data_IF_649704120278
#
_entry.id   IF_649704120278
#
_cell.length_a   1.000
_cell.length_b   1.000
_cell.length_c   1.000
_cell.angle_alpha   90.00
_cell.angle_beta   90.00
_cell.angle_gamma   90.00
#
_symmetry.space_group_name_H-M   'P 1'
#
loop_
_entity.id
_entity.type
_entity.pdbx_description
1 polymer ?
#
# COMPACT_ATOMS: atom_id res chain seq x y z
N UNK A 1 -38.63 -21.64 1.92
CA UNK A 1 -37.80 -20.86 2.41
C UNK A 1 -38.96 -19.76 3.65
N UNK A 2 -38.73 -20.18 5.06
CA UNK A 2 -39.43 -19.76 6.03
C UNK A 2 -40.06 -18.03 6.12
N UNK A 3 -40.67 -17.45 5.85
CA UNK A 3 -41.46 -16.03 5.87
C UNK A 3 -41.05 -15.45 7.50
N UNK A 4 -40.92 -14.87 7.50
CA UNK A 4 -40.46 -13.32 8.52
C UNK A 4 -41.00 -13.80 9.79
N UNK A 5 -41.95 -13.97 9.49
CA UNK A 5 -43.77 -14.26 10.31
C UNK A 5 -43.11 -15.53 11.15
N UNK A 6 -43.18 -16.60 10.62
CA UNK A 6 -42.56 -18.08 10.96
C UNK A 6 -41.07 -18.24 11.69
N UNK A 7 -40.38 -17.37 11.47
CA UNK A 7 -38.92 -17.21 12.15
C UNK A 7 -39.06 -16.30 13.55
N UNK A 8 -40.21 -14.79 13.77
CA UNK A 8 -40.50 -14.28 15.05
C UNK A 8 -41.17 -15.54 15.72
N UNK A 9 -41.92 -16.04 15.32
CA UNK A 9 -42.68 -17.05 16.52
C UNK A 9 -41.97 -18.40 16.96
N UNK A 10 -41.07 -18.65 15.90
CA UNK A 10 -39.60 -19.40 17.09
C UNK A 10 -38.63 -19.07 17.61
N UNK A 11 -38.61 -17.60 17.74
CA UNK A 11 -37.98 -16.25 18.38
C UNK A 11 -38.65 -16.37 20.11
N UNK A 12 -39.86 -15.92 19.85
CA UNK A 12 -40.39 -16.03 20.97
C UNK A 12 -40.72 -17.24 21.96
N UNK A 13 -41.21 -18.32 21.29
CA UNK A 13 -40.76 -19.67 22.00
C UNK A 13 -38.95 -19.67 22.42
N UNK A 14 -37.94 -19.47 21.73
CA UNK A 14 -36.96 -19.64 22.35
C UNK A 14 -36.59 -18.22 23.58
N UNK A 15 -37.01 -17.16 23.46
CA UNK A 15 -37.13 -16.10 24.60
C UNK A 15 -37.78 -16.82 25.61
N UNK A 16 -38.72 -16.95 25.80
CA UNK A 16 -39.65 -17.82 26.73
C UNK A 16 -39.08 -18.59 27.35
N UNK A 17 -38.37 -19.61 26.91
CA UNK A 17 -37.75 -20.55 27.76
C UNK A 17 -36.56 -20.28 28.13
N UNK A 18 -35.99 -19.36 27.85
CA UNK A 18 -34.89 -18.67 28.59
C UNK A 18 -35.13 -17.65 29.84
N UNK A 19 -35.89 -17.18 29.61
CA UNK A 19 -36.79 -16.56 30.91
C UNK A 19 -37.49 -17.66 32.23
N UNK A 20 -37.79 -18.76 31.70
CA UNK A 20 -38.10 -19.48 32.81
C UNK A 20 -36.77 -20.55 33.04
N UNK A 21 -35.71 -20.45 32.82
CA UNK A 21 -34.24 -21.19 33.13
C UNK A 21 -33.44 -20.58 34.49
N UNK A 22 -33.99 -19.11 34.84
CA UNK A 22 -33.49 -18.69 36.02
C UNK A 22 -31.58 -18.70 36.02
N UNK A 23 -31.29 -19.50 34.63
CA UNK A 23 -29.57 -18.47 35.43
C UNK A 23 -29.34 -16.72 34.64
N UNK A 24 -29.06 -16.90 36.19
CA UNK A 24 -27.84 -15.09 35.72
C UNK A 24 -26.82 -15.11 34.57
N UNK A 25 -27.30 -15.60 33.98
CA UNK A 25 -26.38 -15.43 32.43
C UNK A 25 -26.16 -13.84 32.35
N UNK A 26 -24.87 -13.18 32.84
CA UNK A 26 -24.51 -11.78 31.90
C UNK A 26 -25.55 -11.20 30.91
N UNK A 27 -26.14 -10.15 30.98
CA UNK A 27 -27.36 -9.80 29.97
C UNK A 27 -26.93 -9.42 28.55
N UNK A 28 -26.99 -10.79 27.73
CA UNK A 28 -26.33 -10.68 26.65
C UNK A 28 -27.47 -10.74 25.45
N UNK A 29 -27.38 -9.12 25.23
CA UNK A 29 -28.15 -8.81 23.91
C UNK A 29 -28.58 -9.98 22.56
N UNK A 30 -29.93 -10.62 22.82
CA UNK A 30 -29.80 -11.64 21.51
C UNK A 30 -30.32 -10.13 20.28
N UNK A 31 -29.71 -11.04 19.40
CA UNK A 31 -29.51 -10.58 18.00
C UNK A 31 -30.25 -11.08 17.31
N UNK A 32 -31.65 -11.03 16.76
CA UNK A 32 -32.54 -11.95 15.81
C UNK A 32 -32.63 -11.67 14.35
N UNK A 33 -31.69 -11.80 13.09
CA UNK A 33 -31.56 -11.61 12.06
C UNK A 33 -32.50 -11.97 11.01
N UNK A 34 -33.31 -11.43 10.41
CA UNK A 34 -34.47 -10.96 10.22
C UNK A 34 -34.14 -10.80 8.60
N UNK A 35 -33.22 -11.28 7.69
CA UNK A 35 -32.86 -10.81 6.55
C UNK A 35 -32.32 -11.83 5.40
N UNK A 36 -31.84 -11.64 4.57
CA UNK A 36 -31.29 -12.46 3.29
C UNK A 36 -30.16 -12.90 3.75
N UNK A 37 -29.45 -14.30 3.16
CA UNK A 37 -28.42 -14.95 3.45
C UNK A 37 -27.23 -14.77 2.50
N UNK A 38 -28.22 -14.34 1.01
CA UNK A 38 -27.13 -14.48 -0.51
C UNK A 38 -25.88 -13.07 -0.62
N UNK A 39 -25.91 -11.98 0.43
CA UNK A 39 -25.30 -11.25 0.41
C UNK A 39 -23.62 -11.53 1.63
N UNK A 40 -23.46 -12.92 0.89
CA UNK A 40 -22.43 -13.26 2.11
C UNK A 40 -20.74 -12.87 2.04
N UNK A 41 -20.95 -11.59 2.93
CA UNK A 41 -19.33 -11.03 2.69
C UNK A 41 -19.14 -11.72 3.67
N UNK A 42 -17.07 -11.88 2.81
CA UNK A 42 -16.12 -12.68 4.29
C UNK A 42 -16.03 -12.22 5.17
N UNK A 43 -15.94 -12.60 6.11
CA UNK A 43 -16.18 -12.44 7.57
C UNK A 43 -14.38 -12.24 8.23
N UNK A 44 -13.66 -12.45 7.44
CA UNK A 44 -12.01 -12.38 7.23
C UNK A 44 -12.30 -10.80 6.73
N UNK A 45 -12.85 -10.51 5.63
CA UNK A 45 -12.78 -9.04 4.97
C UNK A 45 -12.82 -8.26 6.06
N UNK A 46 -13.54 -8.56 7.43
CA UNK A 46 -14.15 -7.40 8.45
C UNK A 46 -13.10 -7.51 9.49
N UNK A 47 -12.57 -8.68 9.45
CA UNK A 47 -11.56 -8.84 11.04
C UNK A 47 -10.21 -8.61 9.91
N UNK A 48 -9.75 -8.06 9.06
CA UNK A 48 -8.50 -7.58 8.68
C UNK A 48 -8.50 -5.99 9.09
N UNK A 49 -7.02 -5.84 10.02
CA UNK A 49 -7.10 -4.75 10.42
C UNK A 49 -6.39 -4.11 9.79
N UNK A 50 -5.88 -4.43 8.71
CA UNK A 50 -5.18 -3.29 7.64
C UNK A 50 -6.16 -2.76 6.69
N UNK A 51 -6.99 -2.95 6.82
CA UNK A 51 -8.32 -2.13 5.75
C UNK A 51 -9.31 -1.33 6.86
N UNK A 52 -9.06 -0.23 6.32
CA UNK A 52 -10.11 1.11 7.10
C UNK A 52 -11.90 0.30 6.93
N UNK A 53 -12.78 0.94 7.50
CA UNK A 53 -14.39 0.79 6.97
C UNK A 53 -14.64 1.12 5.75
N UNK A 54 -13.78 2.19 5.46
CA UNK A 54 -14.28 2.52 3.70
C UNK A 54 -13.40 1.59 2.80
N UNK A 55 -12.09 1.21 3.36
CA UNK A 55 -11.59 0.07 1.91
C UNK A 55 -13.04 -1.11 1.87
N UNK A 56 -13.24 -2.15 2.99
CA UNK A 56 -13.91 -2.57 3.34
C UNK A 56 -15.47 -2.01 2.37
N UNK A 57 -15.83 -1.38 3.12
CA UNK A 57 -17.21 -0.67 2.10
C UNK A 57 -17.05 -0.96 0.41
N UNK A 58 -16.07 -0.56 -0.13
CA UNK A 58 -15.67 -0.21 -1.50
C UNK A 58 -15.61 -1.39 -1.66
N UNK A 59 -15.07 -2.85 -0.88
CA UNK A 59 -14.88 -4.10 -1.72
C UNK A 59 -16.39 -4.43 -1.50
N UNK A 60 -17.44 -4.34 -0.70
CA UNK A 60 -19.01 -4.92 -0.91
C UNK A 60 -19.24 -3.90 -1.87
N UNK A 61 -19.23 -2.86 -2.09
CA UNK A 61 -20.05 -2.21 -3.31
C UNK A 61 -19.58 -2.64 -4.65
N UNK A 62 -18.17 -2.98 -4.93
CA UNK A 62 -17.89 -3.49 -5.95
C UNK A 62 -18.30 -5.13 -6.35
N UNK A 63 -18.53 -5.31 -5.06
CA UNK A 63 -19.34 -6.99 -5.30
C UNK A 63 -21.00 -7.07 -5.16
N UNK A 64 -21.76 -6.10 -4.71
CA UNK A 64 -23.03 -6.13 -5.22
C UNK A 64 -22.76 -5.39 -6.47
N UNK A 65 -22.44 -4.56 -7.28
CA UNK A 65 -22.63 -4.34 -8.26
C UNK A 65 -21.84 -5.06 -9.50
N UNK A 66 -21.07 -6.20 -8.72
CA UNK A 66 -21.08 -7.03 -9.84
C UNK A 66 -22.31 -8.66 -9.94
N UNK A 67 -23.03 -8.43 -8.76
CA UNK A 67 -23.98 -9.43 -8.46
C UNK A 67 -25.64 -8.54 -9.30
N UNK A 68 -25.36 -7.62 -9.77
CA UNK A 68 -26.59 -6.85 -10.32
C UNK A 68 -26.32 -6.69 -11.57
N UNK A 69 -24.70 -6.79 -12.41
CA UNK A 69 -24.38 -6.52 -13.39
C UNK A 69 -23.77 -8.31 -14.25
N UNK A 70 -24.59 -9.16 -13.76
CA UNK A 70 -23.51 -10.78 -14.63
C UNK A 70 -22.57 -11.17 -13.89
N UNK A 71 -22.22 -10.54 -12.94
CA UNK A 71 -20.37 -10.60 -12.14
C UNK A 71 -19.54 -10.55 -13.12
N UNK A 72 -20.11 -9.67 -14.41
CA UNK A 72 -18.82 -9.16 -15.28
C UNK A 72 -18.19 -7.89 -15.29
N UNK A 73 -18.90 -7.00 -14.66
CA UNK A 73 -18.90 -5.25 -14.61
C UNK A 73 -18.38 -5.00 -13.65
N UNK A 74 -16.99 -3.81 -13.45
CA UNK A 74 -16.11 -3.40 -13.05
C UNK A 74 -17.06 -2.09 -12.60
N UNK A 75 -17.68 -1.52 -11.46
CA UNK A 75 -18.56 -0.27 -11.09
C UNK A 75 -17.10 0.80 -11.85
N UNK A 76 -17.67 1.62 -12.47
CA UNK A 76 -16.84 3.20 -12.92
C UNK A 76 -16.76 3.70 -11.83
N UNK A 77 -15.61 4.64 -12.09
CA UNK A 77 -14.68 5.50 -10.66
C UNK A 77 -16.05 6.35 -10.46
N UNK A 78 -16.58 7.42 -11.02
CA UNK A 78 -18.08 7.83 -10.76
C UNK A 78 -19.05 6.97 -10.24
N UNK A 79 -19.63 6.07 -10.21
CA UNK A 79 -20.40 4.80 -9.65
C UNK A 79 -20.10 5.09 -8.27
N UNK A 80 -18.23 4.44 -8.21
CA UNK A 80 -17.66 4.15 -6.66
C UNK A 80 -18.04 5.43 -6.05
N UNK A 81 -17.53 6.50 -6.57
CA UNK A 81 -17.54 7.60 -6.10
C UNK A 81 -19.10 8.32 -5.26
N UNK A 82 -20.06 7.78 -6.11
CA UNK A 82 -21.25 7.86 -4.85
C UNK A 82 -21.42 7.24 -3.90
N UNK A 83 -20.87 5.79 -4.51
CA UNK A 83 -21.26 5.07 -3.45
C UNK A 83 -20.40 4.53 -2.41
N UNK A 84 -19.33 5.07 -2.11
CA UNK A 84 -18.40 5.35 -1.13
C UNK A 84 -18.37 7.45 -0.69
N UNK A 85 -19.36 7.31 -0.61
CA UNK A 85 -19.79 9.12 -0.41
C UNK A 85 -19.93 9.09 1.36
N UNK A 86 -19.62 10.18 1.91
CA UNK A 86 -20.10 10.81 3.13
C UNK A 86 -21.47 10.93 2.93
N UNK A 87 -22.19 11.10 4.43
CA UNK A 87 -23.57 11.47 4.79
C UNK A 87 -23.24 13.34 4.52
N UNK A 88 -24.27 14.26 3.54
CA UNK A 88 -24.04 15.10 3.21
C UNK A 88 -23.16 15.08 1.87
N UNK A 89 -23.00 14.56 1.03
CA UNK A 89 -22.20 15.07 0.30
C UNK A 89 -22.55 13.74 -0.96
N UNK A 90 -22.18 14.09 -2.21
CA UNK A 90 -22.96 13.74 -3.48
C UNK A 90 -21.77 12.59 -3.60
N UNK A 91 -20.75 12.83 -3.54
CA UNK A 91 -19.83 12.07 -3.81
C UNK A 91 -18.47 12.04 -3.29
N UNK A 92 -17.71 10.97 -3.01
CA UNK A 92 -16.82 11.17 -2.96
C UNK A 92 -15.18 11.18 -3.37
N UNK A 93 -14.25 11.32 -3.39
CA UNK A 93 -13.03 11.92 -4.20
C UNK A 93 -12.34 11.56 -4.77
N UNK A 94 -12.38 11.10 -6.23
CA UNK A 94 -11.48 9.99 -6.95
C UNK A 94 -10.25 9.71 -6.01
N UNK A 95 -9.22 10.40 -5.55
CA UNK A 95 -8.08 10.04 -4.57
C UNK A 95 -8.98 9.19 -3.45
N UNK A 96 -9.81 9.45 -2.81
CA UNK A 96 -10.45 7.95 -1.75
C UNK A 96 -10.58 7.13 -2.83
N UNK A 97 -11.26 6.93 -3.74
CA UNK A 97 -11.65 5.31 -3.97
C UNK A 97 -10.04 5.36 -4.58
N UNK A 98 -9.05 5.75 -5.03
CA UNK A 98 -8.07 5.33 -5.61
C UNK A 98 -6.99 4.57 -4.55
N UNK A 99 -7.20 5.25 -3.75
CA UNK A 99 -6.90 4.97 -2.03
C UNK A 99 -7.46 3.75 -1.36
N UNK A 100 -8.62 3.17 -1.68
CA UNK A 100 -9.62 2.17 -1.24
C UNK A 100 -9.03 0.92 -1.87
N UNK A 101 -8.99 1.15 -3.48
CA UNK A 101 -9.04 0.33 -4.36
C UNK A 101 -7.69 -0.12 -4.28
N UNK A 102 -6.30 0.77 -4.02
CA UNK A 102 -5.20 0.17 -3.90
C UNK A 102 -4.60 -0.29 -2.24
N UNK A 103 -5.44 -0.05 -1.54
CA UNK A 103 -5.23 -0.65 0.18
C UNK A 103 -6.13 -2.07 -0.19
N UNK A 104 -7.09 -2.53 -0.93
CA UNK A 104 -7.84 -3.84 -0.99
C UNK A 104 -6.56 -4.57 -2.08
N UNK A 105 -6.05 -4.00 -2.94
CA UNK A 105 -4.75 -4.54 -3.54
C UNK A 105 -4.04 -4.86 -2.96
N UNK A 106 -3.19 -3.82 -2.02
CA UNK A 106 -2.24 -4.43 -1.37
C UNK A 106 -2.10 -5.91 0.04
N UNK A 107 -3.63 -5.96 0.34
CA UNK A 107 -4.06 -6.87 0.78
C UNK A 107 -4.26 -7.59 0.48
N UNK A 108 -4.53 -8.23 -1.12
CA UNK A 108 -4.96 -9.32 -1.54
C UNK A 108 -6.56 -9.59 -1.68
N UNK A 109 -7.12 -8.60 -1.81
CA UNK A 109 -8.50 -8.69 -1.37
C UNK A 109 -9.04 -8.27 -3.05
N UNK A 110 -8.30 -7.61 -3.41
CA UNK A 110 -8.32 -7.26 -5.50
C UNK A 110 -7.27 -7.50 -6.28
N UNK A 111 -6.67 -7.79 -7.17
CA UNK A 111 -6.31 -7.82 -8.12
C UNK A 111 -6.14 -6.93 -9.25
N UNK A 112 -5.41 -6.22 -9.81
CA UNK A 112 -5.37 -5.22 -10.93
C UNK A 112 -4.46 -6.70 -11.92
N UNK A 113 -5.38 -7.30 -13.09
CA UNK A 113 -5.33 -8.42 -13.53
C UNK A 113 -4.64 -8.09 -15.02
N UNK A 114 -5.11 -7.20 -15.75
CA UNK A 114 -4.34 -6.21 -16.80
C UNK A 114 -5.42 -4.84 -16.88
N UNK A 115 -4.74 -4.23 -17.13
CA UNK A 115 -4.47 -2.50 -18.27
C UNK A 115 -5.27 -2.94 -19.39
N UNK A 116 -6.18 -2.39 -19.93
CA UNK A 116 -6.94 -2.27 -21.54
C UNK A 116 -6.36 -1.26 -21.84
N UNK A 117 -5.26 -1.63 -23.37
CA UNK A 117 -5.53 0.02 -23.58
C UNK A 117 -5.85 -0.21 -24.96
N UNK A 118 -6.10 0.94 -26.16
CA UNK A 118 -6.57 1.55 -27.30
C UNK A 118 -5.69 0.69 -28.31
N UNK A 119 -5.75 1.18 -29.17
CA UNK A 119 -5.15 0.73 -30.67
C UNK A 119 -3.92 2.08 -30.45
N UNK A 120 -3.89 3.01 -30.00
CA UNK A 120 -3.05 3.96 -29.33
C UNK A 120 -2.40 3.94 -28.76
N UNK A 121 -2.25 3.34 -27.27
CA UNK A 121 -1.92 2.71 -26.71
C UNK A 121 -1.94 3.27 -25.38
N UNK A 122 -3.30 4.25 -25.11
CA UNK A 122 -3.74 4.98 -24.16
C UNK A 122 -5.00 3.81 -23.20
N UNK A 123 -4.88 4.20 -21.91
CA UNK A 123 -5.18 3.01 -21.21
C UNK A 123 -6.69 2.94 -21.24
N UNK A 124 -7.44 2.38 -21.48
CA UNK A 124 -9.22 2.08 -21.63
C UNK A 124 -9.94 2.04 -20.80
N UNK A 125 -9.06 1.16 -19.76
CA UNK A 125 -9.47 0.45 -18.54
C UNK A 125 -8.31 -0.62 -18.19
N UNK A 126 -9.36 -1.05 -16.55
CA UNK A 126 -8.93 -2.16 -15.47
C UNK A 126 -9.97 -3.06 -16.00
N UNK A 127 -9.16 -4.22 -15.94
CA UNK A 127 -9.71 -5.70 -15.59
C UNK A 127 -8.58 -6.03 -14.01
N UNK A 128 -9.93 -6.03 -13.33
CA UNK A 128 -9.80 -6.22 -11.84
C UNK A 128 -10.73 -7.82 -11.63
N UNK A 129 -9.38 -8.83 -10.33
CA UNK A 129 -10.46 -9.98 -9.74
C UNK A 129 -10.27 -9.29 -8.50
N UNK A 130 -11.61 -9.99 -7.83
CA UNK A 130 -12.24 -9.93 -6.58
C UNK A 130 -12.31 -10.87 -5.83
N UNK A 131 -11.21 -11.13 -4.82
CA UNK A 131 -11.25 -12.31 -4.06
C UNK A 131 -12.44 -12.49 -2.73
N UNK A 132 -12.61 -13.57 -2.33
CA UNK A 132 -13.28 -13.73 -1.05
C UNK A 132 -12.70 -14.39 -0.03
N UNK A 133 -11.12 -14.18 -0.29
CA UNK A 133 -10.37 -14.62 0.75
C UNK A 133 -9.05 -13.03 0.35
N UNK A 134 -8.24 -13.05 0.91
CA UNK A 134 -6.95 -12.19 0.71
C UNK A 134 -6.12 -13.38 0.16
N UNK A 135 -5.40 -12.98 -0.90
CA UNK A 135 -4.35 -13.52 -1.38
C UNK A 135 -3.72 -13.65 -1.15
N UNK A 136 -2.85 -14.85 -0.76
CA UNK A 136 -1.25 -15.34 -0.26
C UNK A 136 0.19 -14.26 -1.51
N UNK A 137 0.90 -14.11 -1.27
CA UNK A 137 2.08 -12.93 -1.70
C UNK A 137 2.06 -14.01 -3.26
N UNK A 138 2.56 -15.23 -2.79
CA UNK A 138 2.21 -15.62 -4.56
C UNK A 138 1.39 -15.64 -5.55
N UNK A 139 -0.08 -15.43 -5.04
CA UNK A 139 -1.06 -15.56 -5.81
C UNK A 139 -1.14 -13.75 -6.08
N UNK A 140 -1.21 -13.40 -5.28
CA UNK A 140 -1.16 -11.76 -5.72
C UNK A 140 -0.45 -11.71 -6.79
N UNK A 141 0.97 -11.86 -6.47
CA UNK A 141 1.61 -11.42 -7.64
C UNK A 141 1.35 -12.17 -8.98
N UNK A 142 0.88 -13.72 -8.74
CA UNK A 142 0.79 -14.68 -10.03
C UNK A 142 -0.57 -13.42 -10.96
N UNK A 143 -1.83 -13.22 -10.10
CA UNK A 143 -2.79 -12.49 -10.56
C UNK A 143 -2.86 -11.26 -11.17
N UNK A 144 -1.56 -10.85 -10.56
CA UNK A 144 -1.50 -9.06 -10.43
C UNK A 144 -0.11 -8.70 -10.93
N UNK A 145 0.17 -9.12 -12.57
CA UNK A 145 1.48 -8.61 -12.93
C UNK A 145 2.26 -7.52 -12.20
N UNK A 146 1.61 -6.37 -12.15
CA UNK A 146 2.12 -5.22 -11.79
C UNK A 146 2.28 -4.83 -10.00
N UNK A 147 2.01 -5.79 -9.04
CA UNK A 147 1.38 -6.03 -7.83
C UNK A 147 2.81 -5.74 -6.92
N UNK A 148 4.36 -6.17 -7.57
CA UNK A 148 5.18 -5.88 -6.81
C UNK A 148 5.67 -4.50 -7.05
N UNK A 149 5.22 -4.27 -8.08
CA UNK A 149 6.14 -2.61 -8.21
C UNK A 149 4.62 -1.82 -7.39
N UNK A 150 3.82 -2.00 -7.60
CA UNK A 150 2.40 -1.19 -6.84
C UNK A 150 3.37 -0.91 -5.69
N UNK A 151 3.42 -2.26 -4.35
CA UNK A 151 3.98 -2.33 -3.27
C UNK A 151 5.47 -1.82 -2.96
N UNK A 152 5.97 -1.52 -4.07
CA UNK A 152 7.60 -0.72 -4.30
C UNK A 152 7.05 0.67 -3.77
N UNK A 153 5.65 1.21 -5.30
CA UNK A 153 5.53 3.00 -5.02
C UNK A 153 4.70 2.98 -4.14
N UNK A 154 3.99 2.09 -3.40
CA UNK A 154 3.17 2.24 -2.03
C UNK A 154 3.81 2.33 -0.56
N UNK A 155 5.02 1.84 -0.97
CA UNK A 155 6.29 2.24 0.39
C UNK A 155 6.69 3.51 0.04
N UNK A 156 6.43 4.38 -0.40
CA UNK A 156 7.10 5.60 -1.29
C UNK A 156 5.96 6.56 -0.75
N UNK A 157 4.54 6.05 -0.46
CA UNK A 157 3.01 6.96 -0.66
C UNK A 157 3.19 7.83 0.77
N UNK A 158 2.35 9.36 0.34
CA UNK A 158 2.31 10.53 1.58
C UNK A 158 1.32 9.86 2.47
N UNK A 159 0.35 9.11 2.25
CA UNK A 159 -0.93 8.35 2.88
C UNK A 159 -0.12 7.08 4.23
N UNK A 160 -0.20 7.69 5.08
CA UNK A 160 1.01 6.77 6.39
C UNK A 160 0.43 5.53 6.41
N UNK A 161 -0.36 4.97 6.30
CA UNK A 161 -1.86 3.90 6.18
C UNK A 161 -1.41 2.76 5.14
N UNK A 162 -1.30 3.34 3.74
CA UNK A 162 -0.62 2.88 2.86
C UNK A 162 0.75 2.56 2.86
N UNK A 163 1.86 3.18 3.09
CA UNK A 163 2.85 3.46 3.39
C UNK A 163 3.38 2.09 4.62
N UNK A 164 2.48 2.07 5.59
CA UNK A 164 3.17 1.05 6.35
C UNK A 164 2.65 -0.17 6.37
N UNK A 165 1.04 -0.36 5.50
CA UNK A 165 0.93 -1.67 5.11
C UNK A 165 1.97 -2.38 3.90
N UNK A 166 2.35 -1.27 2.97
CA UNK A 166 3.04 -1.70 2.11
C UNK A 166 4.56 -2.37 2.81
N UNK A 167 5.38 -1.23 3.54
CA UNK A 167 6.25 -1.70 3.78
C UNK A 167 6.22 -3.54 4.51
N UNK A 168 4.95 -4.07 5.27
CA UNK A 168 4.68 -4.81 6.44
C UNK A 168 4.94 -6.25 5.08
N UNK A 169 3.97 -5.56 4.11
CA UNK A 169 4.07 -6.37 3.23
C UNK A 169 5.39 -7.26 2.21
N UNK A 170 5.92 -5.87 2.17
CA UNK A 170 7.44 -6.23 1.90
C UNK A 170 8.52 -6.76 2.85
N UNK A 171 8.36 -6.61 3.81
CA UNK A 171 8.79 -7.73 5.47
C UNK A 171 8.19 -8.87 4.82
N UNK A 172 7.16 -9.48 4.90
CA UNK A 172 6.45 -10.48 4.63
C UNK A 172 7.03 -11.22 2.87
N UNK A 173 6.86 -10.55 2.26
CA UNK A 173 8.04 -11.28 0.51
C UNK A 173 9.28 -11.49 1.19
N UNK A 174 10.17 -10.67 1.94
CA UNK A 174 11.21 -11.43 2.27
C UNK A 174 11.43 -12.55 3.14
N UNK A 175 10.45 -12.45 4.47
CA UNK A 175 10.62 -13.66 5.12
C UNK A 175 10.04 -14.84 4.48
N UNK A 176 9.43 -14.94 3.38
CA UNK A 176 8.21 -16.07 2.71
C UNK A 176 9.28 -16.94 1.63
N UNK A 177 10.29 -18.06 2.19
CA UNK A 177 10.47 -18.78 1.60
C UNK A 177 10.23 -18.90 -0.36
N UNK A 178 9.17 -18.87 0.02
CA UNK A 178 8.28 -19.19 -1.27
C UNK A 178 8.47 -18.30 -1.82
N UNK A 179 8.66 -16.59 -2.01
CA UNK A 179 9.14 -15.32 -2.74
C UNK A 179 10.20 -15.08 -2.86
N UNK A 180 11.72 -16.15 -2.76
CA UNK A 180 12.64 -16.28 -2.71
C UNK A 180 13.48 -15.55 -4.60
N UNK A 181 12.82 -15.80 -5.59
CA UNK A 181 12.94 -14.96 -6.49
C UNK A 181 12.36 -13.68 -6.50
N UNK A 182 11.79 -13.08 -5.78
CA UNK A 182 11.80 -11.82 -5.90
C UNK A 182 12.85 -11.02 -4.29
N UNK A 183 13.57 -12.03 -3.61
CA UNK A 183 14.49 -11.32 -3.11
C UNK A 183 15.48 -10.21 -3.28
N UNK A 184 15.91 -10.39 -4.44
CA UNK A 184 17.26 -9.23 -4.91
C UNK A 184 16.31 -8.41 -5.59
N UNK A 185 15.18 -8.46 -5.94
CA UNK A 185 14.55 -7.07 -6.19
C UNK A 185 13.39 -6.50 -5.28
N UNK A 186 13.41 -7.09 -3.83
CA UNK A 186 13.00 -6.24 -2.91
C UNK A 186 13.97 -5.84 -2.03
N UNK A 187 15.80 -6.18 -2.17
CA UNK A 187 16.68 -5.35 -1.88
C UNK A 187 16.84 -4.64 -2.50
N UNK A 188 16.66 -3.89 -3.94
CA UNK A 188 16.55 -2.88 -4.79
C UNK A 188 15.46 -2.06 -3.88
N UNK A 189 13.91 -2.34 -3.74
CA UNK A 189 13.29 -1.69 -3.47
C UNK A 189 13.77 -0.90 -1.91
N UNK A 190 14.33 -1.78 -0.73
CA UNK A 190 14.76 -1.45 0.31
C UNK A 190 16.14 -0.32 0.35
N UNK A 191 17.09 -0.54 -1.06
CA UNK A 191 18.15 0.35 -0.84
C UNK A 191 17.60 1.72 -1.43
N UNK A 192 16.87 1.74 -2.44
CA UNK A 192 15.77 2.96 -2.82
C UNK A 192 15.30 3.71 -1.53
N UNK A 193 14.65 3.13 -0.95
CA UNK A 193 13.96 3.27 0.13
C UNK A 193 15.33 4.22 1.66
N UNK A 194 16.45 3.63 1.21
CA UNK A 194 17.25 4.06 2.24
C UNK A 194 18.12 5.35 1.34
N UNK A 195 18.00 5.63 0.39
CA UNK A 195 18.91 7.04 -0.81
C UNK A 195 18.14 7.96 -0.04
N UNK A 196 18.36 9.01 0.11
CA UNK A 196 18.11 10.42 0.25
C UNK A 196 17.49 10.50 -1.09
N UNK A 197 15.78 10.74 -0.81
CA UNK A 197 15.09 11.32 -2.05
C UNK A 197 14.96 12.98 -1.85
N UNK A 198 15.41 13.94 -0.81
CA UNK A 198 15.21 15.41 -1.09
C UNK A 198 16.72 16.05 -0.82
N UNK A 199 17.02 17.08 -2.07
CA UNK A 199 18.56 17.47 -2.10
C UNK A 199 19.25 17.98 -0.86
N UNK A 200 17.62 18.36 0.10
CA UNK A 200 17.85 18.44 1.73
C UNK A 200 18.58 17.28 2.40
N UNK A 201 18.00 16.65 2.24
CA UNK A 201 18.67 15.35 3.23
C UNK A 201 20.03 14.45 2.39
N UNK A 202 20.14 15.05 0.84
CA UNK A 202 21.32 14.60 0.14
C UNK A 202 22.72 15.55 0.83
N UNK A 203 22.12 16.28 1.17
CA UNK A 203 23.37 17.40 1.64
C UNK A 203 23.78 17.05 2.96
N UNK A 204 22.52 16.99 3.98
CA UNK A 204 22.70 16.45 5.51
C UNK A 204 23.24 15.07 5.65
N UNK A 205 23.49 14.04 4.88
CA UNK A 205 23.44 12.91 4.25
C UNK A 205 25.67 12.86 4.35
N UNK A 206 25.42 14.06 3.32
CA UNK A 206 26.81 13.88 2.77
C UNK A 206 27.86 14.70 4.28
N UNK A 207 27.13 15.93 5.01
CA UNK A 207 27.85 16.30 6.21
C UNK A 207 27.95 15.23 7.07
N UNK A 208 27.06 14.17 7.24
CA UNK A 208 27.26 12.50 8.42
C UNK A 208 28.37 12.16 8.06
N UNK A 209 28.82 11.81 6.65
CA UNK A 209 29.52 11.15 5.94
C UNK A 209 31.35 11.41 5.78
N UNK A 210 31.32 12.48 6.46
CA UNK A 210 32.91 13.21 6.82
C UNK A 210 32.87 12.67 7.91
N UNK A 211 33.89 11.98 8.16
CA UNK A 211 34.86 11.69 9.09
C UNK A 211 35.59 12.93 9.60
N UNK A 212 35.76 13.65 10.82
CA UNK A 212 35.79 14.55 11.04
C UNK A 212 38.22 14.42 11.01
N UNK A 213 38.24 15.34 10.15
CA UNK A 213 40.08 15.25 9.86
C UNK A 213 40.21 16.38 11.43
N UNK A 214 40.38 16.22 11.61
CA UNK A 214 41.19 16.59 13.20
C UNK A 214 42.56 16.69 12.85
N UNK A 215 43.22 17.52 12.28
CA UNK A 215 44.50 18.14 12.50
C UNK A 215 44.41 19.17 12.34
N UNK A 216 44.98 20.36 13.75
CA UNK A 216 45.16 21.09 14.32
C UNK A 216 46.10 21.79 13.74
N UNK A 217 45.84 23.50 13.70
CA UNK A 217 47.27 24.31 13.11
C UNK A 217 48.36 24.41 14.31
N UNK A 218 49.54 23.83 13.77
CA UNK A 218 50.92 24.34 14.63
C UNK A 218 51.39 25.25 13.82
N UNK A 219 51.79 26.28 14.99
CA UNK A 219 52.62 27.79 14.59
C UNK A 219 54.00 27.40 15.12
N UNK A 220 55.10 27.65 14.09
CA UNK A 220 56.40 28.07 14.68
C UNK A 220 57.67 27.59 13.55
N UNK A 221 58.60 28.15 13.20
CA UNK A 221 59.15 29.37 12.93
C UNK A 221 60.60 28.88 12.19
N UNK A 222 60.97 29.85 11.49
CA UNK A 222 61.90 29.87 10.81
C UNK A 222 63.41 28.96 10.49
N UNK A 223 64.41 29.13 9.51
CA UNK A 223 65.43 29.36 9.07
C UNK A 223 66.32 28.31 8.13
N UNK A 224 66.26 28.77 6.86
CA UNK A 224 67.94 28.51 6.34
C UNK A 224 68.12 26.93 6.18
N UNK A 225 69.10 26.84 5.43
CA UNK A 225 69.17 27.63 3.45
C UNK A 225 69.90 26.00 3.26
N UNK A 226 70.35 26.24 2.16
CA UNK A 226 71.09 25.27 1.06
C UNK A 226 70.86 24.11 0.29
N UNK A 227 70.81 23.62 -1.00
CA UNK A 227 71.81 24.16 -1.96
C UNK A 227 71.00 23.54 -3.53
N UNK A 228 70.68 24.28 -4.48
CA UNK A 228 71.89 24.01 -5.64
C UNK A 228 71.97 23.12 -6.55
N UNK A 229 70.88 22.63 -7.19
CA UNK A 229 71.89 21.65 -8.67
C UNK A 229 70.88 22.85 -10.17
N UNK A 230 71.16 23.43 -10.39
CA UNK A 230 72.18 23.52 -12.44
C UNK A 230 71.44 22.57 -13.26
N UNK A 231 71.03 22.86 -14.01
CA UNK A 231 71.32 23.98 -15.74
C UNK A 231 70.53 23.50 -16.11
N UNK A 232 69.77 23.99 -17.44
CA UNK A 232 70.73 25.07 -18.17
C UNK A 232 69.58 25.76 -19.65
N UNK A 233 69.50 26.79 -20.19
CA UNK A 233 68.40 27.22 -20.89
C UNK A 233 68.87 28.68 -21.37
N UNK A 234 69.75 29.35 -21.49
CA UNK A 234 70.01 30.70 -21.66
C UNK A 234 69.67 31.11 -22.86
N UNK A 235 68.99 32.63 -22.63
CA UNK A 235 68.81 33.43 -23.87
C UNK A 235 67.95 33.83 -24.43
N UNK A 236 67.24 35.47 -23.59
CA UNK A 236 67.01 36.19 -24.46
C UNK A 236 67.48 37.09 -25.98
N UNK A 237 66.42 38.25 -26.38
CA UNK A 237 65.31 38.97 -26.56
C UNK A 237 64.79 39.55 -27.52
N UNK A 238 63.66 40.03 -27.53
CA UNK A 238 63.50 41.40 -28.33
C UNK A 238 62.85 41.81 -29.78
N UNK A 239 61.59 42.59 -29.69
CA UNK A 239 60.68 43.07 -30.23
C UNK A 239 61.40 43.28 -31.61
N UNK A 240 60.72 43.71 -32.18
CA UNK A 240 59.64 45.05 -33.01
C UNK A 240 58.62 44.60 -34.64
N UNK A 241 57.71 45.04 -34.56
CA UNK A 241 56.63 44.90 -35.70
C UNK A 241 55.69 43.99 -35.76
#
# INVERSE_FOLDING_TARGET
MMSSSARWRRCKTGLSKKTQSGEQSNEQSGLLFLGNVHDAVPRRLFLDSRLSPLDKMAWVMIRLYAQQNEGAVFPTYDELQCQLALPHSDKASRETVSRALLMLRLTGWLSLCKRVRDKSGRIRGNIYAQHDEPLGLFDAEYFDPGWIDAVADACLHTNKTIRLTALAVLQDIKSDTRMRHRHSRVALIEARLSDPQTPQEMVSSRQKKTPGSETEPGRKLQNSESELSCLKGDILPGSDS
#
